data_IF_945300930508
#
_entry.id   IF_945300930508
#
_cell.length_a   1.000
_cell.length_b   1.000
_cell.length_c   1.000
_cell.angle_alpha   90.00
_cell.angle_beta   90.00
_cell.angle_gamma   90.00
#
_symmetry.space_group_name_H-M   'P 1'
#
loop_
_entity.id
_entity.type
_entity.pdbx_description
1 polymer ?
#
# COMPACT_ATOMS: atom_id res chain seq x y z
N UNK A 1 -23.52 70.31 3.87
CA UNK A 1 -23.16 70.63 5.49
C UNK A 1 -23.84 68.82 6.13
N UNK A 2 -22.57 68.35 6.69
CA UNK A 2 -22.43 67.42 7.48
C UNK A 2 -23.90 67.20 8.48
N UNK A 3 -24.15 65.67 9.14
CA UNK A 3 -23.37 64.56 9.12
C UNK A 3 -24.37 63.87 9.80
N UNK A 4 -24.33 62.12 10.23
CA UNK A 4 -24.87 61.38 10.87
C UNK A 4 -24.43 59.71 10.78
N UNK A 5 -23.56 59.62 11.91
CA UNK A 5 -23.05 58.06 11.88
C UNK A 5 -24.15 56.80 11.57
N UNK A 6 -23.74 55.80 11.18
CA UNK A 6 -24.26 53.99 12.03
C UNK A 6 -22.20 52.94 11.55
N UNK A 7 -22.02 52.94 12.61
CA UNK A 7 -21.02 51.81 12.82
C UNK A 7 -21.95 50.01 12.40
N UNK A 8 -20.46 49.64 11.95
CA UNK A 8 -20.58 47.89 12.26
C UNK A 8 -21.13 47.04 11.09
N UNK A 9 -20.36 46.60 10.58
CA UNK A 9 -20.17 44.92 9.96
C UNK A 9 -18.68 44.50 9.77
N UNK A 10 -18.36 43.28 10.91
CA UNK A 10 -17.40 42.33 10.73
C UNK A 10 -18.06 41.03 10.58
N UNK A 11 -19.09 40.54 9.94
CA UNK A 11 -19.46 39.30 9.38
C UNK A 11 -18.98 39.08 8.67
N UNK A 12 -17.63 38.33 8.89
CA UNK A 12 -16.73 37.46 7.84
C UNK A 12 -17.06 36.06 7.46
N UNK A 13 -17.40 36.19 6.11
CA UNK A 13 -17.75 35.02 5.05
C UNK A 13 -17.17 34.07 5.12
N UNK A 14 -17.11 32.82 5.82
CA UNK A 14 -16.70 31.32 6.00
C UNK A 14 -17.06 30.90 4.99
N UNK A 15 -16.23 30.42 4.04
CA UNK A 15 -16.79 29.04 3.66
C UNK A 15 -16.21 27.48 3.71
N UNK A 16 -17.34 27.10 4.94
CA UNK A 16 -17.13 25.44 4.71
C UNK A 16 -17.52 24.80 3.97
N UNK A 17 -16.38 24.35 3.19
CA UNK A 17 -16.81 23.40 2.42
C UNK A 17 -16.88 21.69 3.03
N UNK A 18 -18.31 21.15 2.84
CA UNK A 18 -18.26 20.13 3.85
C UNK A 18 -17.36 19.02 2.74
N UNK A 19 -16.52 18.45 3.02
CA UNK A 19 -15.44 17.08 3.17
C UNK A 19 -16.20 16.04 2.99
N UNK A 20 -16.82 15.27 2.51
CA UNK A 20 -17.83 13.31 2.53
C UNK A 20 -17.00 12.65 1.80
N UNK A 21 -15.68 12.15 2.55
CA UNK A 21 -14.33 11.29 2.42
C UNK A 21 -14.77 9.83 2.83
N UNK A 22 -15.16 8.71 2.47
CA UNK A 22 -14.41 7.39 2.97
C UNK A 22 -13.79 6.78 1.87
N UNK A 23 -13.19 7.17 1.43
CA UNK A 23 -12.06 5.69 0.76
C UNK A 23 -10.40 5.94 1.53
N UNK A 24 -10.52 4.72 2.09
CA UNK A 24 -9.50 4.21 2.82
C UNK A 24 -7.65 4.78 1.94
N UNK A 25 -6.58 4.52 3.24
CA UNK A 25 -6.14 5.67 2.78
C UNK A 25 -4.82 5.34 2.11
N UNK A 26 -4.99 6.16 0.91
CA UNK A 26 -3.67 6.33 -0.04
C UNK A 26 -2.79 6.93 0.94
N UNK A 27 -1.29 6.37 1.04
CA UNK A 27 0.05 6.92 1.73
C UNK A 27 -0.04 8.41 1.45
N UNK A 28 -0.39 9.31 2.77
CA UNK A 28 -0.45 10.53 2.04
C UNK A 28 0.38 11.26 3.37
N UNK A 29 1.88 11.47 2.38
CA UNK A 29 2.55 12.13 3.51
C UNK A 29 1.96 13.25 4.02
N UNK A 30 1.22 13.32 5.12
CA UNK A 30 0.69 14.95 5.70
C UNK A 30 2.35 15.35 6.29
N UNK A 31 2.82 16.87 5.54
CA UNK A 31 3.30 17.48 6.36
C UNK A 31 2.02 18.05 7.34
N UNK A 32 2.42 18.01 8.52
CA UNK A 32 1.71 18.61 9.61
C UNK A 32 2.43 20.13 9.52
N UNK A 33 1.81 21.42 9.44
CA UNK A 33 1.86 22.77 9.68
C UNK A 33 2.60 22.50 11.09
N UNK A 34 3.38 23.16 11.92
CA UNK A 34 3.43 23.13 13.05
C UNK A 34 2.76 23.99 13.77
N UNK A 35 1.43 23.19 14.51
CA UNK A 35 0.71 23.90 15.47
C UNK A 35 1.38 24.30 16.97
N UNK A 36 1.74 25.47 16.74
CA UNK A 36 2.64 26.15 17.95
C UNK A 36 2.17 25.87 18.83
N UNK A 37 1.40 24.72 19.45
CA UNK A 37 0.86 24.66 21.02
C UNK A 37 0.63 23.02 21.35
N UNK A 38 1.31 22.00 20.43
CA UNK A 38 1.71 20.66 20.40
C UNK A 38 2.80 20.68 20.93
N UNK A 39 3.16 20.14 22.52
CA UNK A 39 4.15 19.61 23.60
C UNK A 39 3.42 18.14 23.68
N UNK A 40 4.09 17.42 23.45
CA UNK A 40 4.06 16.09 23.31
C UNK A 40 3.46 15.17 22.19
N UNK A 41 4.22 15.36 20.91
CA UNK A 41 4.73 14.16 19.99
C UNK A 41 5.53 14.30 19.83
N UNK A 42 7.04 14.00 20.29
CA UNK A 42 8.00 13.83 19.96
C UNK A 42 8.26 12.98 18.02
N UNK A 43 9.04 13.01 17.09
CA UNK A 43 8.98 12.89 15.70
C UNK A 43 8.86 11.29 15.68
N UNK A 44 10.09 10.77 16.92
CA UNK A 44 10.00 9.40 17.16
C UNK A 44 9.24 8.79 17.45
N UNK A 45 8.15 9.26 18.69
CA UNK A 45 7.13 8.51 19.02
C UNK A 45 6.02 8.46 18.11
N UNK A 46 5.87 9.56 17.23
CA UNK A 46 4.76 9.62 15.71
C UNK A 46 5.43 8.25 14.88
N UNK A 47 6.87 8.29 14.48
CA UNK A 47 7.27 7.66 13.55
C UNK A 47 7.28 6.06 14.05
N UNK A 48 7.60 5.61 15.25
CA UNK A 48 7.65 4.26 15.62
C UNK A 48 6.07 4.25 16.08
N UNK A 49 4.99 4.99 16.01
CA UNK A 49 3.79 4.53 15.69
C UNK A 49 2.78 4.07 14.55
N UNK A 50 3.51 5.19 13.91
CA UNK A 50 3.18 4.96 12.24
C UNK A 50 3.88 3.65 11.99
N UNK A 51 4.73 3.27 11.90
CA UNK A 51 5.79 1.73 11.75
C UNK A 51 4.85 0.83 12.40
N UNK A 52 5.10 0.09 13.85
CA UNK A 52 4.09 -0.44 13.95
C UNK A 52 2.48 -0.42 14.44
N UNK A 53 2.24 0.35 14.33
CA UNK A 53 0.58 0.75 14.37
C UNK A 53 -0.04 -0.01 13.17
N UNK A 54 -0.99 -0.39 13.73
CA UNK A 54 -1.70 -1.73 12.80
C UNK A 54 -1.27 -2.46 11.82
N UNK A 55 0.02 -3.16 12.16
CA UNK A 55 0.51 -3.70 11.12
C UNK A 55 0.64 -5.20 11.77
N UNK A 56 -1.01 -5.85 10.65
CA UNK A 56 -0.92 -7.26 11.11
C UNK A 56 -0.61 -8.16 10.37
N UNK A 57 0.35 -9.41 10.40
CA UNK A 57 0.26 -10.22 9.47
C UNK A 57 -1.10 -11.27 8.82
N UNK A 58 -1.20 -11.43 8.38
CA UNK A 58 -2.51 -12.39 7.62
C UNK A 58 -2.03 -13.49 8.07
N UNK A 59 -2.12 -14.18 9.04
CA UNK A 59 -2.10 -15.56 9.39
C UNK A 59 -2.40 -16.69 8.53
N UNK A 60 -3.22 -16.57 8.28
CA UNK A 60 -3.81 -17.29 6.76
C UNK A 60 -3.24 -17.41 5.46
N UNK A 61 -2.34 -16.13 5.15
CA UNK A 61 -1.81 -16.40 3.76
C UNK A 61 -0.43 -16.93 4.46
N UNK A 62 0.19 -16.97 5.71
CA UNK A 62 1.52 -17.46 5.96
C UNK A 62 1.58 -18.53 5.94
N UNK A 63 0.33 -19.34 6.60
CA UNK A 63 -0.09 -20.64 6.55
C UNK A 63 -0.41 -21.55 5.17
N UNK A 64 -1.04 -20.43 4.27
CA UNK A 64 -0.97 -21.23 2.41
C UNK A 64 -0.57 -20.98 2.08
N UNK A 65 0.86 -19.94 1.43
CA UNK A 65 1.55 -19.61 1.11
C UNK A 65 2.87 -20.25 0.72
N UNK A 66 3.42 -21.35 1.54
CA UNK A 66 3.94 -22.49 1.99
C UNK A 66 3.96 -23.87 1.22
N UNK A 67 2.28 -23.80 0.74
CA UNK A 67 1.42 -25.24 0.31
C UNK A 67 1.20 -25.04 -0.82
N UNK A 68 1.62 -23.87 -1.70
CA UNK A 68 1.08 -23.37 -2.89
C UNK A 68 2.08 -24.03 -4.16
N UNK A 69 3.15 -24.86 -3.70
CA UNK A 69 4.09 -25.46 -4.39
C UNK A 69 4.58 -24.84 -5.99
N UNK A 70 4.70 -23.67 -5.73
CA UNK A 70 5.13 -22.18 -6.31
C UNK A 70 6.72 -22.54 -6.07
N UNK A 71 7.45 -22.27 -7.46
CA UNK A 71 8.85 -21.94 -7.44
C UNK A 71 9.22 -20.75 -6.48
N UNK A 72 9.25 -19.97 -6.64
CA UNK A 72 9.54 -18.67 -5.79
C UNK A 72 8.31 -17.79 -5.55
N UNK A 73 8.57 -16.97 -4.19
CA UNK A 73 7.46 -16.11 -3.85
C UNK A 73 8.20 -14.79 -3.92
N UNK A 74 7.47 -13.16 -3.78
CA UNK A 74 7.86 -11.98 -3.99
C UNK A 74 7.31 -11.10 -2.97
N UNK A 75 7.50 -10.30 -2.49
CA UNK A 75 6.31 -9.04 -1.73
C UNK A 75 6.89 -8.07 -2.73
N UNK A 76 5.84 -7.73 -3.24
CA UNK A 76 5.44 -6.64 -4.05
C UNK A 76 5.07 -5.69 -3.47
N UNK A 77 5.48 -4.42 -3.25
CA UNK A 77 4.82 -3.44 -2.42
C UNK A 77 5.54 -2.18 -2.50
N UNK A 78 4.41 -0.72 -2.59
CA UNK A 78 4.64 0.40 -2.70
C UNK A 78 4.87 1.29 -1.09
N UNK A 79 6.07 1.32 -0.81
CA UNK A 79 6.62 1.63 0.59
C UNK A 79 7.86 2.65 0.57
N UNK A 80 7.97 3.35 1.42
CA UNK A 80 9.38 4.26 1.64
C UNK A 80 9.97 3.90 2.62
N UNK A 81 11.56 4.20 2.43
CA UNK A 81 12.99 3.24 2.47
C UNK A 81 12.38 2.82 4.36
N UNK A 82 11.94 3.70 5.69
CA UNK A 82 11.73 3.16 6.73
C UNK A 82 10.95 1.82 6.81
N UNK A 83 9.94 2.36 5.71
CA UNK A 83 8.70 1.29 6.04
C UNK A 83 9.05 -0.36 5.39
N UNK A 84 9.27 0.25 4.54
CA UNK A 84 9.94 -1.17 3.79
C UNK A 84 11.08 -2.17 4.39
N UNK A 85 12.06 -1.54 5.21
CA UNK A 85 12.65 -1.84 5.92
C UNK A 85 12.29 -2.79 6.87
N UNK A 86 10.88 -1.84 8.20
CA UNK A 86 9.79 -2.74 8.80
C UNK A 86 9.28 -3.80 8.15
N UNK A 87 8.45 -3.40 6.93
CA UNK A 87 8.12 -4.74 6.43
C UNK A 87 8.96 -5.76 6.19
N UNK A 88 10.04 -5.69 5.89
CA UNK A 88 11.29 -6.96 5.26
C UNK A 88 11.18 -7.78 6.42
N UNK A 89 11.52 -6.84 7.83
CA UNK A 89 11.71 -7.24 8.95
C UNK A 89 10.94 -8.33 9.41
N UNK A 90 9.54 -7.83 9.33
CA UNK A 90 8.86 -8.58 9.31
C UNK A 90 8.77 -10.39 9.30
N UNK A 91 8.95 -10.16 8.09
CA UNK A 91 8.83 -11.11 6.96
C UNK A 91 10.66 -12.46 7.21
N UNK A 92 11.12 -11.64 7.67
CA UNK A 92 12.92 -12.12 7.86
C UNK A 92 12.48 -13.85 8.23
N UNK A 93 11.51 -14.19 9.32
CA UNK A 93 11.25 -15.77 9.52
C UNK A 93 11.09 -16.44 8.53
N UNK A 94 9.97 -15.97 7.07
CA UNK A 94 9.63 -16.88 6.07
C UNK A 94 10.41 -17.64 5.40
N UNK A 95 11.02 -18.90 5.47
CA UNK A 95 11.85 -19.46 4.25
C UNK A 95 11.53 -19.79 3.35
N UNK A 96 10.28 -19.40 2.97
CA UNK A 96 9.34 -19.77 1.75
C UNK A 96 9.43 -18.44 0.57
N UNK A 97 9.92 -16.84 0.93
CA UNK A 97 10.07 -15.97 0.53
C UNK A 97 11.29 -15.27 0.47
N UNK A 98 11.52 -15.25 -1.26
CA UNK A 98 12.75 -15.15 -2.16
C UNK A 98 13.05 -13.80 -2.12
N UNK A 99 12.59 -12.93 -1.32
CA UNK A 99 12.28 -11.57 -1.65
C UNK A 99 11.48 -10.70 -2.04
N UNK A 100 11.92 -9.16 -1.77
CA UNK A 100 11.30 -7.90 -2.18
C UNK A 100 11.18 -7.34 -2.99
N UNK A 101 10.45 -6.40 -4.54
CA UNK A 101 10.26 -5.70 -5.03
C UNK A 101 9.51 -4.61 -4.44
N UNK A 102 10.23 -3.85 -3.56
CA UNK A 102 9.70 -2.30 -2.50
C UNK A 102 9.95 -1.10 -3.64
N UNK A 103 9.06 -0.67 -4.01
CA UNK A 103 9.00 1.25 -5.09
C UNK A 103 9.95 1.80 -4.45
N UNK A 104 10.88 2.08 -3.49
CA UNK A 104 11.49 2.80 -3.09
C UNK A 104 13.46 2.35 -3.76
N UNK A 105 13.41 1.20 -3.80
CA UNK A 105 14.47 0.39 -4.55
C UNK A 105 14.08 0.06 -6.23
N UNK A 106 13.20 0.15 -6.58
CA UNK A 106 12.64 -0.81 -7.81
C UNK A 106 12.85 0.98 -8.44
N UNK A 107 12.24 2.32 -8.09
CA UNK A 107 12.35 3.39 -8.86
C UNK A 107 11.00 3.81 -9.67
N UNK A 108 10.25 2.65 -9.60
CA UNK A 108 9.19 2.59 -10.82
C UNK A 108 8.73 1.75 -8.93
N UNK A 109 7.10 2.05 -9.46
CA UNK A 109 5.64 1.85 -8.38
C UNK A 109 4.71 1.36 -8.95
N UNK A 110 3.69 0.65 -8.77
CA UNK A 110 2.53 -0.19 -9.18
C UNK A 110 1.72 1.33 -8.90
N UNK A 111 0.85 1.24 -10.13
CA UNK A 111 0.29 0.86 -11.09
C UNK A 111 1.39 0.88 -12.50
N UNK A 112 2.04 1.91 -12.62
CA UNK A 112 3.15 1.92 -13.06
C UNK A 112 3.40 0.36 -14.13
N UNK A 113 3.47 0.41 -15.76
CA UNK A 113 4.33 -1.21 -16.36
C UNK A 113 5.36 -1.21 -16.17
N UNK A 114 6.52 -0.07 -15.97
CA UNK A 114 7.72 -0.13 -15.73
C UNK A 114 8.11 -1.48 -14.63
N UNK A 115 7.19 -1.29 -13.26
CA UNK A 115 7.62 -1.63 -12.39
C UNK A 115 7.23 -3.36 -12.35
N UNK A 116 6.23 -3.73 -12.86
CA UNK A 116 6.17 -5.27 -13.51
C UNK A 116 6.97 -5.38 -14.77
N UNK A 117 7.85 -4.62 -15.44
CA UNK A 117 8.53 -5.21 -16.51
C UNK A 117 9.85 -4.91 -15.43
N UNK A 118 9.84 -4.72 -14.55
CA UNK A 118 11.19 -4.59 -13.80
C UNK A 118 11.14 -5.89 -12.89
N UNK A 119 10.30 -5.84 -12.33
CA UNK A 119 10.47 -7.62 -11.92
C UNK A 119 10.07 -8.84 -12.53
N UNK A 120 9.49 -8.51 -13.67
CA UNK A 120 9.74 -10.35 -14.53
C UNK A 120 11.05 -10.29 -15.20
N UNK A 121 11.83 -8.73 -15.48
CA UNK A 121 13.21 -9.37 -15.99
C UNK A 121 14.20 -9.60 -14.28
N UNK A 122 13.90 -9.17 -13.29
CA UNK A 122 14.58 -9.84 -12.79
C UNK A 122 14.61 -10.89 -12.20
N UNK A 123 13.65 -11.32 -12.08
CA UNK A 123 13.10 -13.06 -11.88
C UNK A 123 13.39 -14.24 -12.70
N UNK A 124 13.53 -13.27 -14.01
CA UNK A 124 13.84 -13.87 -14.95
C UNK A 124 12.73 -14.84 -15.69
N UNK A 125 11.50 -14.69 -15.78
CA UNK A 125 10.23 -15.35 -15.90
C UNK A 125 9.17 -14.62 -16.96
N UNK A 126 8.56 -15.44 -17.76
CA UNK A 126 7.83 -15.06 -18.55
C UNK A 126 6.51 -14.39 -18.05
N UNK A 127 5.50 -13.74 -18.35
CA UNK A 127 4.55 -12.90 -17.70
C UNK A 127 3.86 -13.95 -17.38
N UNK A 128 3.36 -14.95 -18.15
CA UNK A 128 2.22 -15.97 -18.45
C UNK A 128 2.77 -17.69 -17.36
N UNK A 129 4.10 -17.26 -16.51
CA UNK A 129 4.13 -18.23 -15.64
C UNK A 129 4.11 -16.96 -14.29
N UNK A 130 3.71 -16.38 -14.17
CA UNK A 130 3.70 -15.47 -12.94
C UNK A 130 2.42 -15.44 -12.71
N UNK A 131 2.21 -15.04 -11.46
CA UNK A 131 0.80 -14.48 -10.58
C UNK A 131 1.21 -13.06 -9.63
N UNK A 132 0.04 -12.48 -10.45
CA UNK A 132 -0.02 -10.88 -9.24
C UNK A 132 -1.09 -11.06 -8.23
N UNK A 133 -1.03 -10.93 -7.13
CA UNK A 133 -2.22 -10.74 -6.36
C UNK A 133 -1.68 -9.37 -5.38
N UNK A 134 -3.17 -8.50 -5.01
CA UNK A 134 -3.04 -7.31 -4.85
C UNK A 134 -4.75 -6.94 -4.44
N UNK A 135 -4.63 -6.25 -3.10
CA UNK A 135 -5.78 -5.78 -2.90
C UNK A 135 -6.81 -4.55 -4.10
N UNK A 136 -5.57 -4.00 -4.74
CA UNK A 136 -6.17 -2.77 -5.38
C UNK A 136 -6.10 -3.28 -6.99
N UNK A 137 -7.42 -3.12 -7.25
CA UNK A 137 -7.90 -3.44 -8.95
C UNK A 137 -7.34 -3.07 -10.03
N UNK A 138 -6.98 -1.63 -9.67
CA UNK A 138 -5.70 -1.37 -10.53
C UNK A 138 -4.42 -1.65 -10.73
N UNK A 139 -3.58 -1.74 -10.04
CA UNK A 139 -2.44 -2.57 -9.85
C UNK A 139 -2.38 -4.52 -10.45
N UNK A 140 -3.53 -5.32 -10.20
CA UNK A 140 -4.10 -6.29 -10.85
C UNK A 140 -4.22 -5.87 -12.30
N UNK A 141 -5.21 -4.76 -12.60
CA UNK A 141 -5.16 -4.64 -14.14
C UNK A 141 -4.09 -4.04 -14.83
N UNK A 142 -2.69 -3.56 -14.24
CA UNK A 142 -1.84 -3.17 -14.75
C UNK A 142 -0.87 -4.53 -15.10
N UNK A 143 -1.04 -5.37 -14.08
CA UNK A 143 0.09 -6.43 -13.68
C UNK A 143 -0.49 -7.72 -15.17
N UNK A 144 -1.77 -7.49 -15.16
CA UNK A 144 -2.77 -7.90 -16.23
C UNK A 144 -2.24 -7.43 -17.69
N UNK A 145 -2.32 -6.16 -18.21
CA UNK A 145 -2.03 -5.53 -18.83
C UNK A 145 -0.57 -6.23 -19.32
N UNK A 146 0.09 -6.11 -18.72
CA UNK A 146 1.90 -6.64 -19.49
C UNK A 146 1.87 -8.62 -19.60
N UNK A 147 0.94 -9.26 -19.11
CA UNK A 147 0.63 -10.55 -19.36
C UNK A 147 0.86 -11.34 -18.25
N UNK A 148 1.28 -10.91 -17.51
CA UNK A 148 1.03 -11.65 -16.34
C UNK A 148 -0.76 -12.09 -15.56
N UNK A 149 -0.84 -13.15 -15.22
CA UNK A 149 -2.58 -13.31 -14.64
C UNK A 149 -2.34 -12.74 -13.12
N UNK A 150 -3.38 -11.99 -13.06
CA UNK A 150 -3.50 -11.28 -11.73
C UNK A 150 -4.73 -11.82 -11.22
N UNK A 151 -5.06 -11.71 -9.95
CA UNK A 151 -6.07 -12.02 -8.40
C UNK A 151 -5.93 -10.80 -8.04
N UNK A 152 -7.49 -10.16 -7.64
CA UNK A 152 -7.86 -9.18 -6.47
C UNK A 152 -7.81 -9.71 -5.54
N UNK A 153 -7.10 -9.71 -4.29
CA UNK A 153 -7.14 -10.10 -3.20
C UNK A 153 -8.56 -9.02 -2.46
N UNK A 154 -9.03 -10.21 -2.04
CA UNK A 154 -10.55 -9.58 -0.87
C UNK A 154 -10.33 -10.50 0.43
N UNK A 155 -10.35 -11.56 0.43
CA UNK A 155 -10.18 -12.14 1.64
C UNK A 155 -8.90 -13.62 1.50
N UNK A 156 -8.53 -14.48 2.36
CA UNK A 156 -7.99 -15.35 2.53
C UNK A 156 -8.68 -16.84 1.80
N UNK A 157 -9.80 -17.08 2.41
CA UNK A 157 -11.01 -17.78 1.73
C UNK A 157 -11.35 -17.63 0.35
N UNK A 158 -11.45 -16.88 -0.55
CA UNK A 158 -11.57 -16.35 -1.63
C UNK A 158 -10.27 -16.67 -2.43
N UNK A 159 -9.48 -15.92 -1.71
CA UNK A 159 -8.37 -15.88 -2.73
C UNK A 159 -7.82 -17.83 -2.94
N UNK A 160 -7.74 -18.65 -1.56
CA UNK A 160 -7.08 -20.23 -1.87
C UNK A 160 -8.47 -20.91 -2.76
N UNK A 161 -9.82 -20.22 -2.97
CA UNK A 161 -10.73 -20.97 -3.85
C UNK A 161 -10.06 -20.82 -4.63
N UNK A 162 -9.95 -19.76 -5.81
CA UNK A 162 -9.28 -19.36 -6.83
C UNK A 162 -8.38 -19.65 -6.78
N UNK A 163 -6.78 -19.72 -6.30
CA UNK A 163 -5.87 -20.80 -6.70
C UNK A 163 -6.00 -22.26 -6.85
N UNK A 164 -7.06 -22.78 -5.62
CA UNK A 164 -7.23 -24.11 -5.95
C UNK A 164 -7.91 -24.17 -7.26
N UNK A 165 -8.99 -23.30 -8.11
CA UNK A 165 -9.49 -23.36 -9.28
C UNK A 165 -8.26 -23.13 -10.52
N UNK A 166 -6.91 -22.65 -9.77
CA UNK A 166 -5.85 -22.61 -11.05
C UNK A 166 -5.31 -23.94 -11.27
N UNK A 167 -5.77 -25.20 -10.30
CA UNK A 167 -4.54 -25.96 -10.11
C UNK A 167 -3.43 -25.98 -9.39
N UNK A 168 -3.52 -25.16 -8.57
CA UNK A 168 -1.99 -25.15 -7.33
C UNK A 168 -2.38 -25.96 -6.35
N UNK A 169 -1.86 -26.83 -5.78
CA UNK A 169 -1.81 -27.56 -4.57
C UNK A 169 -2.23 -26.75 -3.00
N UNK A 170 -3.79 -27.34 -2.72
CA UNK A 170 -4.00 -26.27 -1.26
C UNK A 170 -4.35 -26.93 -0.22
#
# INVERSE_FOLDING_TARGET
>A
MQAGLAAGDPGAVRPQTRWTGSKAPRCRIGIARPHRTCRGSDGAAFLDRWLGGNVQLNQALLDVIPCLGVERVYLASDQGSRRGAYVEQLYQGQRWLDGAFLSHRVSHRKPDPRYFDHILRTVDRAPTECLFVDDNAACVAAATAVGTAGIQFVDALSLTSELAARGLPL
#
